data_IF_733335105307
#
_entry.id   IF_733335105307
#
_cell.length_a   1.000
_cell.length_b   1.000
_cell.length_c   1.000
_cell.angle_alpha   90.00
_cell.angle_beta   90.00
_cell.angle_gamma   90.00
#
_symmetry.space_group_name_H-M   'P 1'
#
loop_
_entity.id
_entity.type
_entity.pdbx_description
1 polymer ?
#
# COMPACT_ATOMS: atom_id res chain seq x y z
N UNK A 1 28.48 12.96 -2.31
CA UNK A 1 28.57 11.47 -1.78
C UNK A 1 27.66 10.70 -2.80
N UNK A 2 27.88 9.67 -3.18
CA UNK A 2 27.25 8.76 -3.91
C UNK A 2 25.84 8.33 -3.50
N UNK A 3 24.41 8.55 -3.65
CA UNK A 3 23.49 7.58 -3.51
C UNK A 3 22.89 6.75 -4.10
N UNK A 4 22.71 5.38 -3.53
CA UNK A 4 22.40 3.99 -4.90
C UNK A 4 20.37 4.28 -4.85
N UNK A 5 20.57 4.37 -5.67
CA UNK A 5 18.48 3.78 -6.22
C UNK A 5 18.73 2.42 -6.78
N UNK A 6 17.55 2.28 -6.86
CA UNK A 6 17.13 0.33 -7.59
C UNK A 6 17.89 0.53 -9.46
N UNK A 7 17.71 1.86 -9.40
CA UNK A 7 17.73 2.31 -11.16
C UNK A 7 18.70 2.91 -11.44
N UNK A 8 19.40 3.70 -10.99
CA UNK A 8 20.63 4.64 -11.13
C UNK A 8 21.55 5.17 -9.60
N UNK A 9 22.33 5.75 -9.83
CA UNK A 9 23.19 6.17 -8.70
C UNK A 9 22.91 7.73 -9.10
N UNK A 10 22.75 8.36 -7.72
CA UNK A 10 22.67 9.77 -7.77
C UNK A 10 24.02 10.35 -7.20
N UNK A 11 24.50 11.73 -7.80
CA UNK A 11 25.77 12.33 -7.36
C UNK A 11 25.74 13.94 -7.45
N UNK A 12 25.14 15.15 -6.18
CA UNK A 12 25.12 15.62 -6.16
C UNK A 12 23.69 16.50 -7.33
N UNK A 13 23.23 16.16 -7.04
CA UNK A 13 21.23 16.20 -7.26
C UNK A 13 21.76 15.06 -9.46
N UNK A 14 22.97 14.61 -9.50
CA UNK A 14 22.96 14.18 -10.90
C UNK A 14 22.26 12.99 -10.98
N UNK A 15 21.56 12.60 -12.03
CA UNK A 15 21.66 11.26 -12.47
C UNK A 15 22.54 10.25 -13.16
N UNK A 16 22.50 9.28 -12.82
CA UNK A 16 23.90 8.38 -13.55
C UNK A 16 23.21 7.19 -13.65
N UNK A 17 22.86 6.94 -14.83
CA UNK A 17 22.22 5.25 -14.71
C UNK A 17 23.58 4.55 -14.91
N UNK A 18 22.96 2.83 -14.20
CA UNK A 18 23.81 2.29 -14.20
C UNK A 18 24.49 1.13 -15.31
N UNK A 19 25.28 2.31 -16.17
CA UNK A 19 25.61 1.23 -17.57
C UNK A 19 26.88 1.69 -17.57
N UNK A 20 27.78 0.00 -17.95
CA UNK A 20 29.47 -0.08 -18.11
C UNK A 20 29.98 0.96 -19.21
N UNK A 21 28.98 1.28 -20.07
CA UNK A 21 29.70 2.35 -21.31
C UNK A 21 29.75 3.88 -20.47
N UNK A 22 29.06 3.84 -19.53
CA UNK A 22 28.88 5.35 -18.88
C UNK A 22 30.20 5.89 -18.25
N UNK A 23 31.07 7.06 -18.47
CA UNK A 23 32.21 7.37 -17.55
C UNK A 23 32.22 7.57 -16.46
N UNK A 24 30.78 8.16 -15.69
CA UNK A 24 30.15 8.74 -14.44
C UNK A 24 30.36 7.31 -13.21
N UNK A 25 29.53 6.48 -14.29
CA UNK A 25 29.00 4.81 -13.55
C UNK A 25 30.47 4.29 -13.42
N UNK A 26 31.31 4.48 -14.25
CA UNK A 26 32.75 3.86 -14.13
C UNK A 26 33.57 4.61 -12.55
N UNK A 27 33.39 5.80 -12.88
CA UNK A 27 33.73 6.67 -11.79
C UNK A 27 33.03 6.57 -10.54
N UNK A 28 31.72 5.45 -10.76
CA UNK A 28 31.43 5.04 -8.95
C UNK A 28 31.70 4.04 -8.58
N UNK A 29 32.25 3.17 -10.02
CA UNK A 29 32.39 1.68 -9.63
C UNK A 29 33.87 1.90 -8.46
N UNK A 30 34.73 2.54 -9.34
CA UNK A 30 36.39 3.22 -9.21
C UNK A 30 36.30 3.54 -7.54
N UNK A 31 35.56 4.45 -7.38
CA UNK A 31 35.04 4.97 -5.84
C UNK A 31 34.93 3.91 -5.06
N UNK A 32 33.93 2.96 -5.69
CA UNK A 32 33.40 1.85 -4.43
C UNK A 32 34.94 1.04 -3.95
N UNK A 33 35.85 0.65 -5.22
CA UNK A 33 36.57 -0.43 -5.15
C UNK A 33 37.89 0.26 -4.05
N UNK A 34 37.69 1.71 -3.62
CA UNK A 34 38.28 2.02 -2.76
C UNK A 34 37.69 1.80 -1.05
N UNK A 35 38.62 0.88 -0.57
CA UNK A 35 38.43 1.05 1.40
C UNK A 35 37.70 1.64 1.97
N UNK A 36 36.54 1.73 2.88
CA UNK A 36 36.32 2.41 3.45
C UNK A 36 35.10 3.85 2.64
N UNK A 37 34.96 3.48 1.29
CA UNK A 37 33.55 4.08 0.03
C UNK A 37 32.51 2.96 0.51
N UNK A 38 31.23 3.43 1.22
CA UNK A 38 30.50 2.62 1.27
C UNK A 38 29.62 3.80 0.21
N UNK A 39 29.06 3.75 -0.50
CA UNK A 39 27.35 4.02 -0.84
C UNK A 39 26.58 4.49 0.28
N UNK A 40 25.23 5.63 0.24
CA UNK A 40 24.37 5.55 0.87
C UNK A 40 23.45 5.07 0.07
N UNK A 41 22.85 4.00 0.67
CA UNK A 41 21.71 3.34 0.10
C UNK A 41 20.77 4.61 0.08
N UNK A 42 19.75 4.58 -0.83
CA UNK A 42 18.42 5.47 -0.92
C UNK A 42 17.71 5.16 0.13
N UNK A 43 16.97 5.93 0.96
CA UNK A 43 16.05 5.48 1.92
C UNK A 43 15.16 4.52 0.98
N UNK A 44 14.51 3.92 1.53
CA UNK A 44 13.14 3.10 0.72
C UNK A 44 12.24 3.70 1.73
N UNK A 45 10.79 3.26 0.89
CA UNK A 45 9.60 4.36 1.80
C UNK A 45 9.32 3.97 3.35
N UNK A 46 9.35 5.04 3.76
CA UNK A 46 8.86 4.50 5.49
C UNK A 46 7.51 4.11 5.58
N UNK A 47 7.51 3.19 7.18
CA UNK A 47 6.65 3.10 7.34
C UNK A 47 4.84 3.08 7.01
N UNK A 48 5.06 4.88 7.07
CA UNK A 48 3.65 5.31 7.04
C UNK A 48 3.72 5.35 5.53
N UNK A 49 4.35 5.64 4.50
CA UNK A 49 4.46 5.42 3.21
C UNK A 49 3.65 3.97 2.60
N UNK A 50 4.04 3.24 3.32
CA UNK A 50 3.91 1.70 2.87
C UNK A 50 2.30 1.39 3.41
N UNK A 51 2.43 1.93 4.71
CA UNK A 51 1.10 2.19 5.38
C UNK A 51 -0.16 2.53 3.97
N UNK A 52 0.28 3.65 4.14
CA UNK A 52 -0.97 4.19 3.14
C UNK A 52 -1.25 3.58 1.78
N UNK A 53 0.13 2.88 1.25
CA UNK A 53 0.04 2.27 0.44
C UNK A 53 -0.99 0.52 0.32
N UNK A 54 -1.29 0.20 1.66
CA UNK A 54 -2.00 -1.47 2.17
C UNK A 54 -3.69 -0.57 2.29
N UNK A 55 -3.34 0.71 2.73
CA UNK A 55 -4.94 1.08 3.34
C UNK A 55 -5.75 1.35 1.90
N UNK A 56 -4.49 2.16 0.50
CA UNK A 56 -5.80 2.50 -0.52
C UNK A 56 -5.83 0.87 -1.14
N UNK A 57 -4.78 -0.19 -1.35
CA UNK A 57 -5.59 -1.13 -1.47
C UNK A 57 -6.72 -1.68 -0.86
N UNK A 58 -7.21 -1.47 0.27
CA UNK A 58 -7.69 -2.40 1.16
C UNK A 58 -9.39 -1.52 0.77
N UNK A 59 -9.18 0.33 0.66
CA UNK A 59 -9.80 1.23 -0.02
C UNK A 59 -10.33 0.55 -1.68
N UNK A 60 -9.96 0.40 -2.17
CA UNK A 60 -10.39 -0.04 -3.49
C UNK A 60 -10.61 -1.40 -3.31
N UNK A 61 -10.38 -2.31 -2.72
CA UNK A 61 -11.30 -3.34 -2.32
C UNK A 61 -12.80 -3.42 -1.76
N UNK A 62 -12.74 -2.79 -1.13
CA UNK A 62 -13.82 -1.84 -0.87
C UNK A 62 -15.36 -1.87 -2.02
N UNK A 63 -14.14 -0.71 -2.68
CA UNK A 63 -14.90 0.12 -3.51
C UNK A 63 -15.53 -0.70 -5.19
N UNK A 64 -14.68 -1.69 -5.08
CA UNK A 64 -14.88 -2.75 -6.03
C UNK A 64 -16.06 -3.46 -5.73
N UNK A 65 -16.49 -4.08 -4.59
CA UNK A 65 -17.30 -4.65 -4.51
C UNK A 65 -18.91 -3.94 -4.18
N UNK A 66 -18.63 -2.37 -3.78
CA UNK A 66 -19.72 -1.44 -4.06
C UNK A 66 -19.99 -1.36 -5.38
N UNK A 67 -19.06 -1.25 -6.27
CA UNK A 67 -19.23 -1.13 -7.31
C UNK A 67 -19.92 -2.22 -7.97
N UNK A 68 -19.43 -3.49 -7.78
CA UNK A 68 -20.24 -4.84 -8.16
C UNK A 68 -22.02 -4.50 -8.08
N UNK A 69 -22.93 -3.73 -7.06
CA UNK A 69 -23.79 -3.54 -6.69
C UNK A 69 -24.81 -2.10 -7.14
N UNK A 70 -23.20 -1.80 -8.19
CA UNK A 70 -23.58 -0.38 -9.04
C UNK A 70 -23.80 0.93 -8.22
N UNK A 71 -23.38 0.70 -6.87
CA UNK A 71 -22.66 2.08 -5.96
C UNK A 71 -21.35 2.64 -6.60
N UNK A 72 -21.49 4.22 -6.40
CA UNK A 72 -19.89 5.38 -6.71
C UNK A 72 -18.91 4.60 -6.21
N UNK A 73 -19.38 4.50 -5.28
CA UNK A 73 -17.91 4.29 -3.84
C UNK A 73 -18.69 3.49 -2.72
N UNK A 74 -18.13 2.56 -1.89
CA UNK A 74 -18.53 1.93 -0.41
C UNK A 74 -19.28 3.15 0.34
N UNK A 75 -18.89 4.43 0.38
CA UNK A 75 -19.67 5.54 1.04
C UNK A 75 -20.72 5.51 1.04
N UNK A 76 -21.25 5.41 -0.51
CA UNK A 76 -22.43 5.62 -1.21
C UNK A 76 -23.30 4.35 -1.17
N UNK A 77 -22.99 3.27 -1.20
CA UNK A 77 -23.43 2.12 -0.25
C UNK A 77 -23.81 2.12 1.48
N UNK A 78 -22.80 2.33 2.16
CA UNK A 78 -22.97 2.38 3.54
C UNK A 78 -24.05 3.28 3.63
N UNK A 79 -24.08 4.68 3.06
CA UNK A 79 -25.15 5.34 3.49
C UNK A 79 -26.33 5.13 3.37
N UNK A 80 -26.68 3.95 2.63
CA UNK A 80 -28.36 3.57 2.32
C UNK A 80 -28.25 3.33 3.91
N UNK A 81 -27.36 2.98 4.97
CA UNK A 81 -27.78 2.15 6.21
C UNK A 81 -28.73 3.47 6.60
N UNK A 82 -28.54 4.39 6.47
CA UNK A 82 -28.95 5.68 6.88
C UNK A 82 -30.54 5.97 7.24
N UNK A 83 -31.35 5.40 5.75
CA UNK A 83 -32.60 5.89 5.27
C UNK A 83 -32.97 4.50 5.21
N UNK A 84 -34.28 4.15 5.85
CA UNK A 84 -35.62 3.02 5.32
C UNK A 84 -35.83 3.36 3.80
N UNK A 85 -35.94 1.74 3.27
CA UNK A 85 -36.02 2.11 1.64
C UNK A 85 -35.79 0.65 1.14
N UNK A 86 -35.80 0.26 0.08
CA UNK A 86 -35.45 -1.18 -0.18
C UNK A 86 -33.60 -1.58 -0.37
N UNK A 87 -33.27 -0.20 -0.12
CA UNK A 87 -31.34 -0.08 0.31
C UNK A 87 -30.96 -0.53 1.69
N UNK A 88 -31.83 -0.21 1.99
CA UNK A 88 -31.43 -0.18 3.72
C UNK A 88 -30.63 -1.43 4.20
N UNK A 89 -31.13 -2.44 3.84
CA UNK A 89 -30.66 -3.66 4.49
C UNK A 89 -29.07 -3.88 3.93
N UNK A 90 -29.15 -3.70 2.05
CA UNK A 90 -28.08 -4.07 1.88
C UNK A 90 -26.91 -2.45 2.31
N UNK A 91 -27.12 -1.42 2.37
CA UNK A 91 -26.81 -0.68 3.13
C UNK A 91 -25.87 -0.88 4.56
N UNK A 92 -26.82 -1.30 5.44
CA UNK A 92 -26.12 -1.47 6.70
C UNK A 92 -25.16 -3.19 6.52
N UNK A 93 -25.27 -3.64 5.65
CA UNK A 93 -24.29 -4.90 5.07
C UNK A 93 -23.10 -4.08 4.96
N UNK A 94 -23.04 -3.36 3.99
CA UNK A 94 -21.82 -2.74 3.50
C UNK A 94 -21.47 -1.73 4.37
N UNK A 95 -21.74 -0.95 5.53
CA UNK A 95 -21.59 -0.59 6.52
C UNK A 95 -20.92 -1.31 7.49
N UNK A 96 -21.83 -2.21 7.95
CA UNK A 96 -21.19 -3.33 9.02
C UNK A 96 -19.59 -3.51 8.69
N UNK A 97 -19.76 -4.47 7.18
CA UNK A 97 -18.48 -4.93 6.58
C UNK A 97 -17.32 -4.19 6.29
N UNK A 98 -17.55 -2.44 6.25
CA UNK A 98 -16.47 -1.70 5.77
C UNK A 98 -15.90 -1.38 7.20
N UNK A 99 -16.78 -1.68 8.18
CA UNK A 99 -15.94 -1.43 9.45
C UNK A 99 -15.25 -2.15 10.15
N UNK A 100 -15.43 -3.32 10.00
CA UNK A 100 -15.22 -4.35 10.26
C UNK A 100 -13.54 -4.96 9.68
N UNK A 101 -13.80 -5.00 8.15
CA UNK A 101 -12.67 -4.99 7.50
C UNK A 101 -11.17 -3.76 7.41
N UNK A 102 -11.42 -2.32 8.11
CA UNK A 102 -10.93 -1.29 8.74
C UNK A 102 -10.32 -1.78 10.13
N UNK A 103 -11.74 -2.15 11.10
CA UNK A 103 -10.83 -3.02 12.27
C UNK A 103 -9.38 -3.68 12.18
N UNK A 104 -10.07 -4.82 11.51
CA UNK A 104 -8.84 -5.87 10.98
C UNK A 104 -7.66 -5.12 10.29
N UNK A 105 -7.67 -4.83 9.21
CA UNK A 105 -6.39 -3.71 8.80
C UNK A 105 -5.77 -3.23 9.91
N UNK A 106 -6.59 -2.51 10.88
CA UNK A 106 -5.45 -1.54 11.71
C UNK A 106 -4.75 -2.79 12.29
N UNK A 107 -5.45 -3.45 13.02
CA UNK A 107 -5.25 -4.69 14.02
C UNK A 107 -3.76 -5.01 13.87
N UNK A 108 -3.75 -5.41 12.15
CA UNK A 108 -2.69 -6.06 11.42
C UNK A 108 -1.44 -4.87 11.20
N UNK A 109 -1.61 -3.78 10.98
CA UNK A 109 -0.87 -2.86 10.83
C UNK A 109 -0.35 -2.67 12.27
N UNK A 110 -1.01 -2.59 13.15
CA UNK A 110 0.04 -1.85 14.73
C UNK A 110 0.59 -3.60 15.13
N UNK A 111 0.26 -4.90 14.45
CA UNK A 111 1.28 -5.96 14.89
C UNK A 111 2.28 -5.39 13.66
N UNK A 112 2.21 -5.50 12.51
CA UNK A 112 3.47 -5.00 11.98
C UNK A 112 4.62 -3.94 12.49
N UNK A 113 3.63 -2.91 12.75
CA UNK A 113 4.28 -1.65 13.04
C UNK A 113 4.98 -1.82 14.82
N UNK A 114 4.70 -3.14 15.85
CA UNK A 114 5.10 -3.66 16.83
C UNK A 114 6.27 -5.01 16.57
N UNK A 115 6.48 -5.44 15.28
CA UNK A 115 7.22 -5.81 15.30
C UNK A 115 6.90 -7.30 15.41
N UNK A 116 5.45 -8.14 15.16
CA UNK A 116 4.88 -9.14 15.78
C UNK A 116 4.55 -9.97 14.48
N UNK A 117 4.19 -9.14 13.23
CA UNK A 117 4.25 -10.31 12.11
C UNK A 117 4.92 -9.46 11.11
N UNK A 118 5.49 -9.97 10.03
CA UNK A 118 6.15 -9.43 9.17
C UNK A 118 4.97 -8.65 8.43
N UNK A 119 5.30 -7.82 7.69
CA UNK A 119 4.36 -6.99 6.56
C UNK A 119 3.84 -7.63 5.35
N UNK A 120 2.80 -8.10 5.56
CA UNK A 120 2.07 -8.52 4.31
C UNK A 120 1.54 -7.80 3.36
N UNK A 121 1.85 -8.44 2.14
CA UNK A 121 1.48 -7.83 0.70
C UNK A 121 -0.09 -7.25 0.36
N UNK A 122 -0.39 -6.39 -0.31
CA UNK A 122 -1.56 -5.78 -0.88
C UNK A 122 -2.60 -7.46 -0.68
N UNK A 123 -2.65 -8.23 -0.99
CA UNK A 123 -3.34 -9.51 -1.74
C UNK A 123 -3.44 -10.35 -0.33
N UNK A 124 -2.13 -10.41 0.08
CA UNK A 124 -2.12 -11.24 1.74
C UNK A 124 -3.00 -10.51 2.36
N UNK A 125 -2.95 -9.06 2.40
CA UNK A 125 -3.55 -8.08 3.64
C UNK A 125 -5.23 -8.26 3.18
N UNK A 126 -5.76 -7.97 2.13
CA UNK A 126 -7.21 -8.27 1.47
C UNK A 126 -7.38 -10.12 1.67
N UNK A 127 -6.60 -11.30 1.62
CA UNK A 127 -7.11 -12.47 1.46
C UNK A 127 -7.35 -12.80 3.64
N UNK A 128 -6.86 -11.50 4.51
CA UNK A 128 -7.48 -11.62 6.00
C UNK A 128 -8.80 -11.31 5.93
N UNK A 129 -8.86 -10.20 5.82
CA UNK A 129 -10.00 -9.67 5.93
C UNK A 129 -11.60 -10.15 5.68
N UNK A 130 -12.44 -9.79 5.93
CA UNK A 130 -13.86 -10.38 6.53
C UNK A 130 -14.04 -10.07 4.74
N UNK A 131 -14.94 -11.04 4.78
CA UNK A 131 -15.74 -11.30 3.81
C UNK A 131 -17.03 -10.60 3.53
N UNK A 132 -17.71 -9.86 2.84
CA UNK A 132 -18.51 -8.81 2.42
C UNK A 132 -20.13 -10.54 2.07
N UNK A 133 -21.27 -10.04 3.08
CA UNK A 133 -22.16 -10.69 3.02
C UNK A 133 -23.08 -10.08 3.20
N UNK A 134 -24.21 -10.32 2.06
CA UNK A 134 -25.36 -9.35 1.40
C UNK A 134 -26.52 -10.92 1.77
N UNK A 135 -27.63 -10.10 1.64
CA UNK A 135 -29.03 -11.08 1.77
C UNK A 135 -29.35 -11.21 0.63
N UNK A 136 -29.66 -12.49 0.28
CA UNK A 136 -30.44 -12.79 -1.62
C UNK A 136 -31.77 -11.80 -1.35
N UNK A 137 -31.48 -11.72 -2.95
CA UNK A 137 -32.57 -10.71 -2.93
C UNK A 137 -33.43 -12.00 -3.54
#
# INVERSE_FOLDING_TARGET
MYIEHEAYIELDTRWIPRNEDNPDYQRYLEWCAIPGNVPQQAAGPTFEQREAALLAAVDEHLNAAARAKRYDSIGAAALRAGYPGPFHAEGLAFATWMDAVYAQCYQVLAQVQGGQIQEPTAEQLIAMLPVLTLAAR
#
